data_IF_611905709164
#
_entry.id   IF_611905709164
#
_cell.length_a   1.000
_cell.length_b   1.000
_cell.length_c   1.000
_cell.angle_alpha   90.00
_cell.angle_beta   90.00
_cell.angle_gamma   90.00
#
_symmetry.space_group_name_H-M   'P 1'
#
loop_
_entity.id
_entity.type
_entity.pdbx_description
1 polymer ?
#
# COMPACT_ATOMS: atom_id res chain seq x y z
N UNK A 1 -4.94 -27.02 2.33
CA UNK A 1 -5.83 -26.61 1.92
C UNK A 1 -5.78 -25.43 0.72
N UNK A 2 -6.64 -25.39 -0.47
CA UNK A 2 -6.31 -24.38 -1.19
C UNK A 2 -6.33 -23.14 -1.00
N UNK A 3 -5.33 -22.66 -1.60
CA UNK A 3 -5.23 -21.08 -1.05
C UNK A 3 -5.96 -19.84 -1.42
N UNK A 4 -6.88 -18.76 -1.02
CA UNK A 4 -7.47 -18.02 -1.53
C UNK A 4 -6.75 -17.35 -2.32
N UNK A 5 -6.76 -16.46 -3.10
CA UNK A 5 -6.64 -15.06 -3.89
C UNK A 5 -7.49 -13.85 -3.61
N UNK A 6 -6.98 -12.95 -3.83
CA UNK A 6 -7.70 -11.43 -3.72
C UNK A 6 -6.78 -10.47 -4.68
N UNK A 7 -7.96 -9.94 -5.35
CA UNK A 7 -7.60 -8.54 -6.05
C UNK A 7 -7.47 -7.70 -5.34
N UNK A 8 -6.56 -6.48 -5.54
CA UNK A 8 -6.49 -5.44 -4.82
C UNK A 8 -6.56 -4.22 -6.36
N UNK A 9 -7.54 -3.32 -5.91
CA UNK A 9 -8.17 -3.16 -6.88
C UNK A 9 -8.33 -1.70 -6.44
N UNK A 10 -8.22 -0.69 -7.32
CA UNK A 10 -8.39 0.91 -6.67
C UNK A 10 -7.83 1.26 -5.27
N UNK A 11 -6.50 1.07 -5.38
CA UNK A 11 -5.61 1.86 -4.29
C UNK A 11 -5.68 3.32 -4.64
N UNK A 12 -6.25 4.20 -4.17
CA UNK A 12 -6.17 5.76 -3.91
C UNK A 12 -6.02 6.28 -3.01
N UNK A 13 -5.74 7.30 -2.86
CA UNK A 13 -5.07 8.14 -1.56
C UNK A 13 -5.90 9.64 -2.46
N UNK A 14 -6.30 10.55 -1.26
CA UNK A 14 -6.72 11.92 -1.59
C UNK A 14 -5.51 12.60 -1.63
N UNK A 15 -5.53 13.80 -2.49
CA UNK A 15 -4.47 14.24 -2.41
C UNK A 15 -3.90 15.31 -0.97
N UNK A 16 -5.01 15.51 -0.58
CA UNK A 16 -5.39 16.39 0.67
C UNK A 16 -4.68 15.96 1.68
N UNK A 17 -4.80 14.14 1.74
CA UNK A 17 -4.62 13.47 3.04
C UNK A 17 -2.66 13.60 3.01
N UNK A 18 -2.07 13.31 1.37
CA UNK A 18 -0.96 13.93 2.07
C UNK A 18 -0.65 14.88 1.96
N UNK A 19 -0.81 16.24 2.89
CA UNK A 19 -0.84 17.54 3.50
C UNK A 19 -1.14 17.00 5.02
N UNK A 20 -1.65 16.33 5.03
CA UNK A 20 -2.36 16.27 6.91
C UNK A 20 -1.16 16.07 7.90
N UNK A 21 -0.55 15.55 7.23
CA UNK A 21 0.98 14.64 8.42
C UNK A 21 1.95 15.88 8.59
N UNK A 22 2.88 16.10 6.65
CA UNK A 22 3.30 17.18 6.97
C UNK A 22 3.20 18.63 7.42
N UNK A 23 2.00 18.72 8.09
CA UNK A 23 1.08 20.27 7.78
C UNK A 23 1.02 20.59 9.45
N UNK A 24 1.47 20.95 10.91
CA UNK A 24 1.05 21.27 11.77
C UNK A 24 1.92 22.62 12.18
N UNK A 25 2.79 22.85 10.73
CA UNK A 25 4.02 23.95 11.28
C UNK A 25 3.82 24.81 9.91
N UNK A 26 3.17 24.83 9.02
CA UNK A 26 3.72 25.52 7.73
C UNK A 26 2.41 26.68 7.12
N UNK A 27 2.22 27.68 7.90
CA UNK A 27 0.75 28.92 7.91
C UNK A 27 1.10 29.06 6.24
N UNK A 28 -0.43 29.21 5.95
CA UNK A 28 -0.98 30.22 5.16
C UNK A 28 0.00 30.71 3.80
N UNK A 29 -1.10 29.92 2.94
CA UNK A 29 -1.37 30.78 1.57
C UNK A 29 -2.53 29.95 0.91
N UNK A 30 -4.21 30.06 0.58
CA UNK A 30 -4.59 29.28 -0.28
C UNK A 30 -4.33 30.06 -1.41
N UNK A 31 -4.59 28.64 -2.54
CA UNK A 31 -4.57 28.80 -3.58
C UNK A 31 -3.80 28.57 -4.52
N UNK A 32 -3.41 27.90 -5.48
CA UNK A 32 -2.69 27.35 -6.39
C UNK A 32 -2.92 26.00 -6.91
N UNK A 33 -2.54 25.46 -8.25
CA UNK A 33 -2.64 23.95 -8.63
C UNK A 33 -1.48 23.47 -7.96
N UNK A 34 -1.72 22.43 -7.83
CA UNK A 34 -0.72 21.13 -7.91
C UNK A 34 1.12 20.96 -7.98
N UNK A 35 1.40 22.26 -8.13
CA UNK A 35 2.90 22.67 -7.99
C UNK A 35 3.59 22.16 -6.65
N UNK A 36 4.43 21.31 -6.41
CA UNK A 36 4.54 20.53 -4.71
C UNK A 36 5.75 20.32 -5.09
N UNK A 37 6.98 20.52 -4.29
CA UNK A 37 8.21 20.37 -3.97
C UNK A 37 8.30 19.23 -3.77
N UNK A 38 9.42 18.17 -4.27
CA UNK A 38 10.10 16.71 -4.51
C UNK A 38 10.36 16.03 -3.10
N UNK A 39 11.13 16.75 -2.71
CA UNK A 39 11.64 15.70 -1.26
C UNK A 39 11.01 15.87 -0.09
N UNK A 40 10.21 16.44 0.29
CA UNK A 40 9.21 16.21 1.86
C UNK A 40 8.20 15.13 1.82
N UNK A 41 7.19 15.39 0.83
CA UNK A 41 6.03 14.67 0.11
C UNK A 41 6.48 13.13 -0.05
N UNK A 42 7.18 12.57 -0.37
CA UNK A 42 7.79 11.12 -0.28
C UNK A 42 7.74 10.51 0.36
N UNK A 43 7.93 10.86 1.73
CA UNK A 43 8.07 10.22 3.01
C UNK A 43 6.54 9.58 3.53
N UNK A 44 5.85 10.85 3.88
CA UNK A 44 4.80 10.96 3.95
C UNK A 44 3.42 9.86 3.04
N UNK A 45 3.59 9.87 1.73
CA UNK A 45 2.94 8.94 0.72
C UNK A 45 3.54 7.76 1.30
N UNK A 46 4.75 7.22 1.65
CA UNK A 46 5.23 6.07 1.68
C UNK A 46 4.95 5.48 2.71
N UNK A 47 4.08 6.62 3.97
CA UNK A 47 4.32 5.83 5.01
C UNK A 47 2.65 5.43 5.21
N UNK A 48 1.97 6.30 4.46
CA UNK A 48 0.22 5.74 4.44
C UNK A 48 0.48 4.48 3.61
N UNK A 49 1.12 4.00 2.57
CA UNK A 49 0.66 3.21 1.20
C UNK A 49 1.45 1.71 2.17
N UNK A 50 2.47 1.98 3.31
CA UNK A 50 3.11 0.85 4.51
C UNK A 50 1.78 0.93 5.14
N UNK A 51 0.77 1.68 5.48
CA UNK A 51 0.07 1.43 6.54
C UNK A 51 -1.47 0.71 5.93
N UNK A 52 -1.57 1.44 4.65
CA UNK A 52 -2.59 0.13 3.57
C UNK A 52 -2.41 -1.22 3.48
N UNK A 53 -1.14 -1.35 3.61
CA UNK A 53 -0.48 -2.66 2.91
C UNK A 53 -0.56 -3.37 4.07
N UNK A 54 -0.55 -2.95 5.79
CA UNK A 54 -0.40 -3.78 7.06
C UNK A 54 -2.01 -4.05 7.06
N UNK A 55 -3.16 -3.16 6.28
CA UNK A 55 -4.46 -3.03 6.55
C UNK A 55 -4.70 -4.43 5.93
N UNK A 56 -4.41 -4.63 4.70
CA UNK A 56 -4.71 -5.78 3.63
C UNK A 56 -3.56 -7.13 4.05
N UNK A 57 -2.86 -7.07 4.84
CA UNK A 57 -2.11 -8.27 5.28
C UNK A 57 -2.52 -8.80 6.62
N UNK A 58 -3.08 -7.58 7.17
CA UNK A 58 -4.11 -7.74 8.49
C UNK A 58 -5.36 -9.17 7.99
N UNK A 59 -6.40 -8.00 6.93
CA UNK A 59 -7.09 -8.85 6.41
C UNK A 59 -6.87 -10.42 6.24
N UNK A 60 -5.70 -10.18 5.09
CA UNK A 60 -5.49 -11.61 4.60
C UNK A 60 -5.30 -12.72 5.72
N UNK A 61 -4.56 -12.53 6.14
CA UNK A 61 -4.48 -13.46 7.63
C UNK A 61 -5.21 -14.01 7.85
N UNK A 62 -6.52 -13.14 8.57
CA UNK A 62 -7.61 -13.40 8.80
C UNK A 62 -8.34 -13.89 8.37
N UNK A 63 -8.37 -14.19 6.80
CA UNK A 63 -9.10 -14.87 5.94
C UNK A 63 -8.23 -16.14 5.21
N UNK A 64 -7.46 -16.41 5.82
CA UNK A 64 -6.83 -17.42 4.62
C UNK A 64 -6.33 -17.21 2.99
N UNK A 65 -6.25 -15.57 3.25
CA UNK A 65 -5.68 -15.03 1.69
C UNK A 65 -4.40 -15.48 1.81
N UNK A 66 -3.78 -15.94 0.44
CA UNK A 66 -2.41 -16.68 0.41
C UNK A 66 -1.73 -15.97 -0.80
N UNK A 67 -3.23 -15.17 -1.70
CA UNK A 67 -1.58 -14.21 -3.17
C UNK A 67 -2.84 -13.37 -3.07
N UNK A 68 -2.13 -12.40 -3.82
CA UNK A 68 -2.70 -10.81 -3.99
C UNK A 68 -2.37 -10.83 -5.48
N UNK A 69 -3.34 -10.58 -5.97
CA UNK A 69 -3.31 -9.92 -7.95
C UNK A 69 -3.75 -8.19 -8.08
N UNK A 70 -3.11 -7.66 -8.69
CA UNK A 70 -3.46 -6.45 -8.80
C UNK A 70 -2.85 -6.22 -10.48
N UNK A 71 -3.30 -5.27 -11.07
CA UNK A 71 -3.31 -4.05 -12.26
C UNK A 71 -2.52 -2.77 -11.60
N UNK A 72 -1.09 -2.84 -11.85
CA UNK A 72 -0.63 -1.33 -11.37
C UNK A 72 0.49 -0.70 -12.05
N UNK A 73 0.65 0.16 -12.18
CA UNK A 73 1.94 1.14 -12.79
C UNK A 73 3.03 1.02 -12.30
N UNK A 74 3.93 0.16 -13.15
CA UNK A 74 5.31 0.21 -12.94
C UNK A 74 5.90 1.04 -11.66
N UNK A 75 5.62 1.95 -11.73
CA UNK A 75 5.89 3.78 -10.52
C UNK A 75 5.24 2.55 -8.80
N UNK A 76 4.37 1.96 -8.72
CA UNK A 76 3.51 1.48 -7.74
C UNK A 76 4.33 0.11 -7.30
N UNK A 77 4.41 -0.29 -8.08
CA UNK A 77 5.01 -1.77 -7.78
C UNK A 77 6.70 -1.44 -7.49
N UNK A 78 7.25 -0.41 -8.10
CA UNK A 78 8.41 0.02 -7.42
C UNK A 78 8.60 0.66 -6.07
N UNK A 79 7.52 1.76 -5.75
CA UNK A 79 7.39 2.13 -4.25
C UNK A 79 6.93 1.04 -3.20
N UNK A 80 6.18 -0.15 -3.74
CA UNK A 80 6.09 -1.31 -2.76
C UNK A 80 7.59 -2.17 -2.68
N UNK A 81 8.23 -2.21 -4.09
CA UNK A 81 9.40 -3.21 -3.60
C UNK A 81 10.52 -2.35 -3.00
N UNK A 82 10.57 -1.03 -2.84
CA UNK A 82 12.11 -0.58 -1.86
C UNK A 82 11.17 -0.66 -0.27
N UNK A 83 9.71 -0.81 0.00
CA UNK A 83 9.38 -1.20 1.36
C UNK A 83 9.37 -2.55 1.66
N UNK A 84 10.00 -3.51 0.47
CA UNK A 84 10.40 -4.80 0.69
C UNK A 84 9.15 -5.79 0.01
N UNK A 85 8.48 -5.06 -0.20
CA UNK A 85 6.68 -5.44 -0.27
C UNK A 85 7.12 -6.19 -2.01
N UNK A 86 7.42 -7.19 -2.39
CA UNK A 86 7.94 -7.96 -3.59
C UNK A 86 6.40 -7.99 -4.09
N UNK A 87 5.99 -7.59 -5.34
CA UNK A 87 5.12 -7.87 -6.22
C UNK A 87 5.43 -8.35 -7.90
N UNK A 88 5.42 -9.73 -8.23
CA UNK A 88 5.91 -10.04 -9.57
C UNK A 88 5.17 -9.85 -10.45
N UNK A 89 5.59 -9.21 -11.82
CA UNK A 89 4.70 -9.27 -12.91
C UNK A 89 4.39 -10.70 -13.64
N UNK A 90 3.41 -10.57 -13.95
CA UNK A 90 2.73 -11.80 -14.48
C UNK A 90 2.01 -11.71 -16.22
N UNK A 91 2.12 -10.21 -16.79
CA UNK A 91 1.69 -10.40 -17.97
C UNK A 91 2.06 -9.00 -18.58
N UNK A 92 2.28 -9.17 -19.47
CA UNK A 92 2.68 -7.51 -20.81
C UNK A 92 2.25 -6.40 -19.80
N UNK A 93 2.72 -5.28 -20.08
CA UNK A 93 2.34 -3.63 -19.99
C UNK A 93 1.00 -4.08 -20.66
N UNK A 94 -0.40 -3.32 -20.64
CA UNK A 94 -1.23 -2.77 -21.58
C UNK A 94 -1.63 -1.28 -21.22
N UNK A 95 -2.48 -0.66 -22.08
CA UNK A 95 -2.77 0.41 -21.90
C UNK A 95 -3.85 0.46 -21.15
N UNK A 96 -4.21 0.29 -20.49
CA UNK A 96 -5.55 0.71 -19.78
C UNK A 96 -6.25 1.95 -19.05
N UNK A 97 -6.17 3.15 -19.35
CA UNK A 97 -6.41 4.53 -19.30
C UNK A 97 -5.13 4.70 -18.35
N UNK A 98 -3.96 4.12 -19.31
CA UNK A 98 -2.71 4.23 -18.89
C UNK A 98 -2.14 3.24 -18.81
N UNK A 99 -0.53 2.77 -18.38
CA UNK A 99 -0.06 2.13 -18.75
C UNK A 99 0.54 0.98 -17.94
N UNK A 100 -0.48 0.06 -17.57
CA UNK A 100 -0.16 -0.40 -16.04
C UNK A 100 0.11 -2.47 -16.66
N UNK A 101 0.33 -3.20 -15.45
CA UNK A 101 0.84 -4.41 -16.11
C UNK A 101 0.44 -5.32 -14.88
N UNK A 102 -0.53 -6.38 -15.13
CA UNK A 102 -0.96 -7.60 -14.04
C UNK A 102 0.62 -8.15 -13.51
N UNK A 103 0.21 -8.14 -11.93
CA UNK A 103 1.28 -8.29 -10.50
C UNK A 103 0.46 -9.51 -9.79
N UNK A 104 1.41 -10.41 -9.57
CA UNK A 104 0.59 -11.04 -8.25
C UNK A 104 1.83 -11.22 -7.53
N UNK A 105 1.32 -11.85 -6.18
CA UNK A 105 2.05 -11.56 -4.64
C UNK A 105 1.61 -12.85 -3.88
N UNK A 106 2.80 -13.63 -3.25
CA UNK A 106 2.82 -14.80 -2.59
C UNK A 106 2.62 -14.13 -1.55
N UNK A 107 1.61 -13.89 -0.49
CA UNK A 107 2.00 -13.63 1.12
C UNK A 107 3.21 -14.48 1.20
N UNK A 108 3.31 -16.19 1.76
CA UNK A 108 4.04 -16.19 1.81
C UNK A 108 5.51 -15.71 1.31
N UNK A 109 5.75 -15.49 0.32
CA UNK A 109 7.27 -15.32 -0.35
C UNK A 109 7.32 -13.90 0.55
N UNK A 110 6.48 -12.96 0.26
CA UNK A 110 6.27 -11.70 1.16
C UNK A 110 6.63 -11.45 2.53
N UNK A 111 6.32 -12.90 3.19
CA UNK A 111 6.43 -12.41 4.47
C UNK A 111 8.00 -13.21 4.73
N UNK A 112 8.59 -14.03 3.95
CA UNK A 112 9.92 -14.04 4.00
C UNK A 112 10.80 -13.25 3.74
N UNK A 113 10.83 -12.43 2.68
CA UNK A 113 11.31 -11.31 1.63
C UNK A 113 11.55 -10.21 3.21
N UNK A 114 10.17 -10.11 3.59
CA UNK A 114 10.31 -9.01 4.49
C UNK A 114 11.00 -9.28 5.90
N UNK A 115 10.71 -10.36 6.23
CA UNK A 115 11.49 -10.90 7.60
C UNK A 115 13.28 -10.84 7.30
N UNK A 116 13.42 -11.68 6.24
CA UNK A 116 14.89 -11.45 5.73
C UNK A 116 15.55 -10.17 5.77
N UNK A 117 15.13 -8.98 5.80
CA UNK A 117 15.39 -8.35 5.20
C UNK A 117 15.33 -6.65 6.23
N UNK A 118 14.26 -6.87 6.62
CA UNK A 118 13.63 -6.02 7.96
C UNK A 118 12.88 -6.73 9.04
N UNK A 119 13.35 -7.81 9.85
CA UNK A 119 12.32 -7.98 10.73
C UNK A 119 11.21 -6.75 12.02
N UNK A 120 12.39 -6.11 12.09
CA UNK A 120 11.57 -5.29 12.48
C UNK A 120 10.16 -4.70 12.21
N UNK A 121 10.31 -4.49 10.62
CA UNK A 121 9.21 -4.35 9.96
C UNK A 121 8.17 -5.55 9.56
N UNK A 122 8.80 -6.55 9.64
CA UNK A 122 7.80 -7.93 9.68
C UNK A 122 7.44 -7.85 11.25
N UNK A 123 7.83 -7.77 12.24
CA UNK A 123 7.80 -7.80 13.66
C UNK A 123 6.15 -6.75 13.82
N UNK A 124 6.49 -5.62 13.47
CA UNK A 124 5.28 -4.61 13.34
C UNK A 124 4.27 -5.10 12.77
N UNK A 125 4.06 -5.72 11.11
CA UNK A 125 3.22 -6.13 10.46
C UNK A 125 2.62 -7.46 11.29
N UNK A 126 3.02 -7.98 11.64
CA UNK A 126 2.20 -9.31 13.03
C UNK A 126 1.88 -8.80 13.60
N UNK A 127 2.16 -7.51 14.54
CA UNK A 127 1.14 -7.12 15.64
C UNK A 127 -0.21 -6.63 15.20
N UNK A 128 -0.94 -7.37 16.26
CA UNK A 128 -2.50 -7.35 15.90
C UNK A 128 -2.92 -6.13 16.42
N UNK A 129 -3.65 -5.31 15.63
CA UNK A 129 -4.17 -4.23 15.58
C UNK A 129 -5.12 -4.05 16.93
N UNK A 130 -5.08 -2.81 17.67
CA UNK A 130 -6.11 -2.24 18.91
C UNK A 130 -7.13 -2.14 17.58
N UNK A 131 -8.04 -2.94 17.24
CA UNK A 131 -9.48 -2.58 17.02
C UNK A 131 -10.09 -1.53 17.83
N UNK A 132 -10.15 -0.14 17.69
CA UNK A 132 -10.79 0.99 17.65
C UNK A 132 -11.72 1.35 16.72
N UNK A 133 -12.75 -0.04 16.44
CA UNK A 133 -13.75 0.46 14.72
C UNK A 133 -14.83 0.48 15.58
N UNK A 134 -15.45 2.01 15.72
CA UNK A 134 -16.92 2.58 15.50
C UNK A 134 -16.88 2.03 14.28
N UNK A 135 -18.23 1.40 14.02
CA UNK A 135 -18.99 0.43 13.08
C UNK A 135 -19.89 2.02 12.60
N UNK A 136 -19.13 2.35 11.37
CA UNK A 136 -20.03 3.45 10.44
C UNK A 136 -20.05 2.42 9.24
N UNK A 137 -21.43 2.38 9.09
CA UNK A 137 -22.11 1.95 8.17
C UNK A 137 -23.46 1.06 8.85
N UNK A 138 -24.49 1.64 9.22
CA UNK A 138 -25.79 1.46 9.22
C UNK A 138 -26.63 2.51 9.06
N UNK A 139 -26.93 2.86 8.08
CA UNK A 139 -27.71 3.08 7.34
C UNK A 139 -29.77 2.95 7.86
#
# INVERSE_FOLDING_TARGET
MPGRAAEVSRLMLRCDYRRQRGSRLAGVTAGQACAVSPGVRRDDASKVLLTLYRQMYAYSRANDISHWYAAMERPLARSLMRMNIAFRAIGPQTDYYGPVAPYLASLQEVEAQVEARDPGLFAWLQQAERRNVKPAFVN
#
